data_IF_409415037935
#
_entry.id   IF_409415037935
#
_cell.length_a   1.000
_cell.length_b   1.000
_cell.length_c   1.000
_cell.angle_alpha   90.00
_cell.angle_beta   90.00
_cell.angle_gamma   90.00
#
_symmetry.space_group_name_H-M   'P 1'
#
loop_
_entity.id
_entity.type
_entity.pdbx_description
1 polymer ?
#
# COMPACT_ATOMS: atom_id res chain seq x y z
N UNK A 1 8.53 -21.85 -40.40
CA UNK A 1 9.55 -21.88 -39.02
C UNK A 1 10.72 -22.94 -39.51
N UNK A 2 10.20 -24.47 -39.58
CA UNK A 2 11.38 -25.06 -39.75
C UNK A 2 12.60 -25.29 -40.95
N UNK A 3 12.24 -24.18 -41.86
CA UNK A 3 13.62 -23.51 -42.33
C UNK A 3 14.67 -22.91 -42.10
N UNK A 4 14.45 -22.68 -41.00
CA UNK A 4 15.26 -21.76 -40.38
C UNK A 4 15.71 -22.25 -39.13
N UNK A 5 15.24 -22.88 -38.04
CA UNK A 5 14.80 -23.70 -36.88
C UNK A 5 15.11 -24.56 -36.73
N UNK A 6 15.37 -25.23 -36.01
CA UNK A 6 15.26 -26.69 -35.58
C UNK A 6 14.08 -26.65 -33.95
N UNK A 7 13.01 -27.27 -34.38
CA UNK A 7 12.19 -27.45 -33.05
C UNK A 7 12.20 -28.97 -32.31
N UNK A 8 13.03 -28.63 -31.18
CA UNK A 8 13.13 -29.78 -30.83
C UNK A 8 12.24 -30.01 -29.07
N UNK A 9 11.64 -31.14 -29.15
CA UNK A 9 10.98 -31.71 -27.99
C UNK A 9 11.67 -32.02 -26.78
N UNK A 10 11.10 -31.86 -25.49
CA UNK A 10 11.59 -32.41 -24.33
C UNK A 10 11.08 -34.33 -24.54
N UNK A 11 12.28 -34.53 -23.39
CA UNK A 11 11.96 -36.04 -23.30
C UNK A 11 10.78 -36.18 -22.65
N UNK A 12 9.92 -37.18 -22.90
CA UNK A 12 7.93 -37.51 -22.62
C UNK A 12 8.23 -39.32 -22.21
N UNK A 13 9.29 -40.05 -22.13
CA UNK A 13 9.24 -41.27 -21.85
C UNK A 13 9.59 -41.40 -20.85
N UNK A 14 9.98 -42.84 -20.57
CA UNK A 14 10.64 -43.50 -19.38
C UNK A 14 12.07 -42.67 -18.38
N UNK A 15 12.39 -41.92 -19.54
CA UNK A 15 14.10 -41.03 -19.01
C UNK A 15 13.28 -39.95 -18.27
N UNK A 16 11.81 -39.50 -18.32
CA UNK A 16 11.68 -37.96 -17.91
C UNK A 16 11.81 -38.08 -16.51
N UNK A 17 12.45 -36.91 -15.70
CA UNK A 17 12.63 -36.96 -14.44
C UNK A 17 11.05 -36.90 -13.96
N UNK A 18 10.59 -37.54 -12.78
CA UNK A 18 9.49 -37.24 -12.01
C UNK A 18 10.53 -36.37 -10.63
N UNK A 19 9.62 -35.43 -10.26
CA UNK A 19 9.69 -34.42 -8.90
C UNK A 19 10.62 -34.76 -8.06
N UNK A 20 10.39 -35.81 -7.64
CA UNK A 20 11.03 -36.55 -6.23
C UNK A 20 12.67 -36.52 -6.81
N UNK A 21 13.12 -37.01 -7.98
CA UNK A 21 14.32 -37.21 -8.67
C UNK A 21 14.86 -35.63 -9.04
N UNK A 22 14.66 -34.53 -8.83
CA UNK A 22 15.13 -33.60 -9.05
C UNK A 22 15.61 -32.72 -7.34
N UNK A 23 17.00 -32.20 -7.61
CA UNK A 23 17.58 -31.89 -6.36
C UNK A 23 17.80 -30.45 -6.49
N UNK A 24 18.53 -30.16 -6.04
CA UNK A 24 19.00 -28.30 -5.84
C UNK A 24 20.24 -28.03 -6.21
N UNK A 25 21.29 -29.05 -7.30
CA UNK A 25 22.08 -29.03 -7.56
C UNK A 25 22.50 -29.92 -8.57
N UNK A 26 23.56 -29.76 -9.58
CA UNK A 26 23.85 -30.34 -10.74
C UNK A 26 23.45 -30.09 -12.29
N UNK A 27 22.87 -30.42 -13.17
CA UNK A 27 22.23 -29.82 -14.03
C UNK A 27 20.85 -29.81 -14.61
N UNK A 28 20.89 -28.29 -15.08
CA UNK A 28 19.78 -27.49 -14.88
C UNK A 28 18.42 -28.06 -15.30
N UNK A 29 17.40 -27.95 -14.94
CA UNK A 29 15.95 -28.67 -15.56
C UNK A 29 15.10 -27.52 -15.78
N UNK A 30 14.41 -26.80 -16.72
CA UNK A 30 14.49 -25.90 -17.20
C UNK A 30 12.55 -26.19 -17.35
N UNK A 31 12.00 -25.05 -16.88
CA UNK A 31 10.39 -25.76 -17.25
C UNK A 31 9.83 -24.00 -16.94
N UNK A 32 8.43 -23.66 -17.65
CA UNK A 32 7.83 -22.53 -17.86
C UNK A 32 8.09 -21.46 -16.79
N UNK A 33 8.36 -21.66 -15.59
CA UNK A 33 8.13 -21.07 -14.12
C UNK A 33 10.05 -20.20 -14.50
N UNK A 34 10.63 -20.78 -14.78
CA UNK A 34 11.68 -20.58 -14.54
C UNK A 34 12.39 -19.43 -15.46
N UNK A 35 11.43 -19.08 -16.70
CA UNK A 35 11.28 -18.15 -17.95
C UNK A 35 10.66 -16.88 -17.29
N UNK A 36 11.64 -15.96 -17.19
CA UNK A 36 11.30 -14.02 -16.75
C UNK A 36 12.01 -13.08 -17.95
N UNK A 37 11.21 -12.27 -18.12
CA UNK A 37 11.73 -11.48 -18.85
C UNK A 37 12.90 -11.51 -20.15
N UNK A 38 12.31 -12.43 -20.92
CA UNK A 38 13.36 -13.09 -22.24
C UNK A 38 14.47 -13.83 -22.11
N UNK A 39 15.01 -14.42 -20.28
CA UNK A 39 15.80 -14.81 -20.12
C UNK A 39 15.10 -16.11 -19.29
N UNK A 40 16.28 -17.19 -18.80
CA UNK A 40 16.52 -18.31 -17.82
C UNK A 40 16.51 -17.55 -16.76
N UNK A 41 15.55 -17.20 -15.42
CA UNK A 41 15.97 -16.84 -14.16
C UNK A 41 16.48 -18.65 -13.25
N UNK A 42 17.83 -18.22 -12.34
CA UNK A 42 17.83 -19.01 -11.38
C UNK A 42 17.05 -18.92 -10.23
N UNK A 43 16.20 -18.71 -10.27
CA UNK A 43 14.93 -18.58 -9.15
C UNK A 43 14.18 -19.87 -9.09
N UNK A 44 14.24 -20.22 -7.80
CA UNK A 44 13.26 -22.02 -8.18
C UNK A 44 14.04 -22.84 -9.44
N UNK A 45 14.69 -22.74 -9.64
CA UNK A 45 15.21 -23.60 -10.47
C UNK A 45 15.74 -25.29 -10.08
N UNK A 46 15.48 -26.31 -10.36
CA UNK A 46 15.42 -27.45 -10.24
C UNK A 46 16.92 -27.90 -11.03
N UNK A 47 17.22 -29.24 -10.45
CA UNK A 47 18.14 -29.93 -11.04
C UNK A 47 18.29 -31.26 -11.40
N UNK A 48 18.68 -31.64 -12.17
CA UNK A 48 19.10 -33.35 -12.09
C UNK A 48 20.36 -33.54 -12.41
N UNK A 49 20.70 -34.86 -11.89
CA UNK A 49 21.76 -35.79 -11.84
C UNK A 49 22.77 -35.45 -13.08
N UNK A 50 23.64 -36.06 -13.45
CA UNK A 50 24.74 -36.24 -14.69
C UNK A 50 24.35 -37.72 -15.37
N UNK A 51 23.47 -38.52 -14.21
CA UNK A 51 23.29 -39.78 -14.72
C UNK A 51 21.72 -40.05 -15.42
N UNK A 52 20.70 -39.17 -14.87
CA UNK A 52 19.77 -38.90 -15.75
C UNK A 52 19.91 -38.02 -17.25
N UNK A 53 20.53 -36.92 -16.65
CA UNK A 53 20.79 -36.26 -18.62
C UNK A 53 20.95 -36.63 -19.19
N UNK A 54 22.40 -37.45 -18.97
CA UNK A 54 23.28 -38.69 -20.18
C UNK A 54 21.41 -39.56 -20.34
N UNK A 55 20.52 -40.11 -19.46
CA UNK A 55 19.50 -41.19 -20.40
C UNK A 55 18.59 -40.12 -20.98
N UNK A 56 18.86 -38.76 -20.93
CA UNK A 56 17.63 -38.79 -21.67
C UNK A 56 18.02 -38.34 -23.12
N UNK A 57 16.71 -38.91 -24.19
CA UNK A 57 16.82 -39.01 -25.11
C UNK A 57 16.87 -37.82 -26.26
N UNK A 58 15.78 -36.67 -25.87
CA UNK A 58 15.41 -35.48 -26.27
C UNK A 58 15.39 -34.29 -25.42
N UNK A 59 15.82 -33.20 -25.60
CA UNK A 59 15.30 -32.18 -25.06
C UNK A 59 16.58 -31.63 -24.28
N UNK A 60 17.88 -31.68 -24.77
CA UNK A 60 19.28 -31.02 -24.08
C UNK A 60 19.39 -29.90 -24.37
N UNK A 61 19.88 -28.99 -24.34
CA UNK A 61 20.08 -27.43 -24.22
C UNK A 61 21.77 -26.95 -24.62
N UNK A 62 21.42 -26.77 -25.44
CA UNK A 62 22.88 -25.84 -25.84
C UNK A 62 22.41 -24.34 -25.92
N UNK A 63 24.01 -23.70 -25.37
CA UNK A 63 23.98 -22.14 -25.21
C UNK A 63 23.50 -21.21 -25.97
N UNK A 64 22.90 -20.35 -25.78
CA UNK A 64 21.98 -19.29 -27.01
C UNK A 64 20.59 -20.36 -27.93
N UNK A 65 20.30 -21.04 -27.23
CA UNK A 65 18.75 -21.99 -27.29
C UNK A 65 17.70 -21.39 -26.94
N UNK A 66 16.60 -20.77 -27.82
CA UNK A 66 15.68 -20.52 -27.36
C UNK A 66 14.62 -21.31 -26.79
N UNK A 67 14.07 -20.93 -25.51
CA UNK A 67 13.40 -21.59 -25.46
C UNK A 67 11.73 -21.40 -24.98
N UNK A 68 10.59 -22.18 -26.07
CA UNK A 68 9.32 -21.48 -25.89
C UNK A 68 8.47 -22.79 -25.38
N UNK A 69 7.04 -21.57 -24.70
CA UNK A 69 6.52 -22.53 -24.25
C UNK A 69 5.49 -22.82 -24.97
N UNK A 70 5.21 -23.80 -24.94
CA UNK A 70 4.12 -24.41 -25.51
C UNK A 70 2.79 -25.18 -24.45
N UNK A 71 2.59 -24.93 -23.58
CA UNK A 71 1.39 -25.66 -22.92
C UNK A 71 1.18 -24.78 -21.35
N UNK A 72 0.22 -24.44 -21.09
CA UNK A 72 0.29 -23.83 -20.22
C UNK A 72 0.35 -21.88 -20.35
N UNK A 73 1.39 -21.73 -20.13
CA UNK A 73 1.76 -20.42 -20.16
C UNK A 73 2.61 -20.01 -21.85
N UNK A 74 1.13 -20.35 -23.05
CA UNK A 74 1.76 -20.52 -24.42
C UNK A 74 2.49 -18.89 -24.22
N UNK A 75 3.34 -18.95 -25.53
CA UNK A 75 4.20 -17.77 -26.23
C UNK A 75 5.35 -16.93 -24.65
N UNK A 76 5.04 -17.81 -23.97
CA UNK A 76 6.40 -17.49 -22.87
C UNK A 76 7.64 -18.52 -23.44
N UNK A 77 9.00 -17.28 -23.42
CA UNK A 77 9.70 -18.11 -24.17
C UNK A 77 11.24 -16.92 -23.60
N UNK A 78 12.55 -17.53 -23.61
CA UNK A 78 13.39 -17.04 -23.55
C UNK A 78 14.64 -17.73 -23.76
N UNK A 79 16.06 -16.93 -23.62
CA UNK A 79 17.22 -17.30 -24.31
C UNK A 79 17.90 -18.28 -23.08
N UNK A 80 18.61 -19.40 -23.35
CA UNK A 80 18.79 -20.29 -22.42
C UNK A 80 20.64 -19.64 -22.58
N UNK A 81 21.59 -19.17 -21.63
CA UNK A 81 22.76 -18.98 -21.52
C UNK A 81 23.20 -19.57 -20.47
N UNK A 82 23.38 -20.86 -20.15
CA UNK A 82 24.23 -22.10 -19.63
C UNK A 82 25.11 -22.59 -20.27
N UNK A 83 25.34 -24.05 -20.17
CA UNK A 83 26.50 -24.55 -21.24
C UNK A 83 25.53 -25.50 -21.24
N UNK A 84 24.96 -26.02 -20.25
CA UNK A 84 24.35 -27.35 -20.26
C UNK A 84 22.52 -27.40 -19.82
N UNK A 85 21.99 -27.95 -20.04
CA UNK A 85 20.49 -28.06 -19.40
C UNK A 85 19.61 -28.93 -20.43
N UNK A 86 18.19 -29.27 -19.43
CA UNK A 86 17.03 -29.72 -20.33
C UNK A 86 16.03 -29.23 -19.88
N UNK A 87 15.30 -29.49 -20.43
CA UNK A 87 13.81 -28.65 -20.79
C UNK A 87 12.27 -29.77 -20.21
N UNK A 88 11.72 -29.18 -19.69
CA UNK A 88 10.44 -29.81 -19.34
C UNK A 88 9.12 -30.13 -20.28
N UNK A 89 8.82 -30.98 -20.27
CA UNK A 89 7.50 -31.56 -21.34
C UNK A 89 6.39 -30.36 -22.02
N UNK A 90 6.46 -29.23 -20.97
CA UNK A 90 5.87 -27.92 -21.16
C UNK A 90 6.55 -26.83 -22.49
N UNK A 91 8.03 -27.32 -22.62
CA UNK A 91 8.44 -26.61 -23.72
C UNK A 91 9.44 -27.40 -24.72
N UNK A 92 9.79 -26.34 -25.63
CA UNK A 92 10.50 -26.44 -27.20
C UNK A 92 11.04 -25.96 -26.82
N UNK A 93 12.70 -26.47 -27.57
CA UNK A 93 13.87 -25.67 -27.85
C UNK A 93 13.82 -25.18 -29.38
N UNK A 94 13.52 -23.54 -29.24
CA UNK A 94 14.17 -23.71 -30.87
C UNK A 94 15.71 -23.11 -31.53
N UNK A 95 15.84 -23.95 -31.74
CA UNK A 95 17.50 -23.83 -32.13
C UNK A 95 17.85 -23.42 -33.60
N UNK A 96 18.48 -22.07 -33.57
CA UNK A 96 18.58 -21.77 -35.05
C UNK A 96 19.56 -22.68 -35.58
N UNK A 97 19.27 -22.50 -36.88
CA UNK A 97 20.54 -23.44 -38.06
C UNK A 97 21.61 -22.77 -37.98
N UNK A 98 21.35 -21.03 -38.04
CA UNK A 98 22.48 -20.03 -38.10
C UNK A 98 22.86 -19.70 -36.34
N UNK A 99 23.84 -19.70 -35.56
CA UNK A 99 23.54 -19.00 -34.44
C UNK A 99 24.37 -18.02 -33.96
N UNK A 100 24.30 -17.25 -34.86
CA UNK A 100 24.68 -15.50 -35.26
C UNK A 100 23.85 -14.93 -34.03
N UNK A 101 24.53 -14.14 -33.24
CA UNK A 101 23.80 -13.20 -31.83
C UNK A 101 22.42 -12.76 -32.51
N UNK A 102 22.74 -12.12 -33.66
CA UNK A 102 21.45 -11.23 -34.37
C UNK A 102 20.44 -12.04 -34.89
N UNK A 103 20.34 -13.13 -35.28
CA UNK A 103 19.59 -14.16 -35.51
C UNK A 103 19.10 -14.38 -34.21
N UNK A 104 19.47 -14.68 -33.10
CA UNK A 104 18.79 -15.17 -31.79
C UNK A 104 17.91 -14.23 -31.29
N UNK A 105 18.36 -13.26 -31.02
CA UNK A 105 17.86 -11.94 -31.03
C UNK A 105 16.51 -11.65 -31.57
N UNK A 106 16.45 -11.51 -33.28
CA UNK A 106 15.63 -11.44 -34.07
C UNK A 106 14.59 -12.28 -33.98
N UNK A 107 14.70 -13.57 -33.74
CA UNK A 107 14.08 -14.70 -33.59
C UNK A 107 13.32 -14.85 -32.05
N UNK A 108 13.84 -14.44 -30.95
CA UNK A 108 13.01 -13.98 -30.12
C UNK A 108 12.30 -12.67 -29.94
N UNK A 109 12.12 -11.45 -30.88
CA UNK A 109 11.74 -10.52 -31.00
C UNK A 109 10.64 -10.81 -32.21
N UNK A 110 10.67 -11.89 -32.48
CA UNK A 110 9.33 -12.43 -33.87
C UNK A 110 8.74 -13.03 -32.31
N UNK A 111 9.25 -14.04 -32.21
CA UNK A 111 8.82 -15.49 -31.26
C UNK A 111 7.64 -14.26 -30.05
N UNK A 112 8.07 -13.12 -29.51
CA UNK A 112 7.39 -12.66 -28.60
C UNK A 112 6.32 -11.24 -29.12
N UNK A 113 6.38 -11.50 -30.72
CA UNK A 113 5.09 -10.18 -31.00
C UNK A 113 4.00 -10.49 -31.01
N UNK A 114 3.14 -9.44 -31.09
CA UNK A 114 1.74 -10.00 -31.01
C UNK A 114 1.54 -10.88 -32.30
N UNK A 115 1.42 -10.98 -33.60
CA UNK A 115 1.81 -11.54 -34.44
C UNK A 115 1.66 -12.62 -33.93
N UNK A 116 3.08 -13.54 -33.56
CA UNK A 116 2.78 -15.08 -33.35
C UNK A 116 2.11 -14.97 -32.07
N UNK A 117 1.70 -14.23 -30.90
CA UNK A 117 0.29 -14.18 -30.25
C UNK A 117 -1.02 -14.67 -31.00
N UNK A 118 -1.11 -13.90 -31.90
CA UNK A 118 -2.22 -13.76 -32.77
C UNK A 118 -2.47 -15.48 -33.38
N UNK A 119 -0.88 -15.69 -33.77
CA UNK A 119 -1.34 -16.83 -34.88
C UNK A 119 -1.42 -17.99 -33.52
N UNK A 120 -0.83 -18.13 -32.22
CA UNK A 120 -1.02 -19.01 -31.52
C UNK A 120 -2.37 -19.55 -31.55
N UNK A 121 -3.63 -18.48 -31.00
CA UNK A 121 -4.91 -18.62 -30.92
C UNK A 121 -5.47 -19.56 -32.04
N UNK A 122 -5.13 -19.39 -32.64
CA UNK A 122 -5.85 -20.11 -34.09
C UNK A 122 -5.56 -21.54 -34.16
N UNK A 123 -4.72 -21.83 -33.14
CA UNK A 123 -4.35 -23.27 -33.02
C UNK A 123 -4.96 -23.96 -31.34
N UNK A 124 -5.43 -22.71 -31.22
CA UNK A 124 -6.19 -22.79 -29.55
C UNK A 124 -7.45 -23.48 -29.64
N UNK A 125 -7.49 -25.24 -29.23
CA UNK A 125 -8.46 -25.95 -29.25
C UNK A 125 -9.43 -25.68 -28.39
N UNK A 126 -9.87 -24.90 -27.64
CA UNK A 126 -10.72 -24.57 -25.97
C UNK A 126 -10.28 -25.48 -25.67
N UNK A 127 -9.73 -26.13 -25.18
CA UNK A 127 -9.41 -27.23 -24.10
C UNK A 127 -9.24 -26.23 -22.63
N UNK A 128 -9.43 -26.99 -21.73
CA UNK A 128 -9.12 -25.72 -20.12
C UNK A 128 -7.64 -25.91 -19.96
N UNK A 129 -6.95 -25.86 -20.58
CA UNK A 129 -5.17 -25.71 -20.87
C UNK A 129 -4.83 -25.44 -22.29
N UNK A 130 -4.55 -24.35 -22.78
CA UNK A 130 -4.57 -23.85 -23.44
C UNK A 130 -3.05 -24.30 -24.32
N UNK A 131 -2.63 -25.50 -25.63
CA UNK A 131 -1.91 -26.38 -26.07
C UNK A 131 -1.82 -26.53 -27.42
N UNK A 132 -0.24 -25.83 -27.85
CA UNK A 132 0.50 -26.00 -29.37
C UNK A 132 1.05 -27.04 -29.59
N UNK A 133 0.73 -27.98 -30.29
CA UNK A 133 1.56 -28.81 -31.32
C UNK A 133 2.80 -28.32 -31.07
N UNK A 134 4.45 -28.83 -31.26
CA UNK A 134 5.06 -28.63 -31.86
C UNK A 134 5.49 -28.80 -33.20
N UNK A 135 4.20 -29.61 -33.75
CA UNK A 135 4.09 -29.97 -35.54
C UNK A 135 3.86 -28.48 -36.11
N UNK A 136 3.22 -27.85 -35.24
CA UNK A 136 1.92 -27.04 -35.84
C UNK A 136 2.41 -25.67 -35.51
N UNK A 137 3.74 -25.75 -34.53
CA UNK A 137 4.22 -24.49 -34.04
C UNK A 137 5.46 -24.75 -35.54
N UNK A 138 5.64 -25.68 -35.96
CA UNK A 138 6.75 -25.84 -37.13
C UNK A 138 6.68 -24.74 -38.32
N UNK A 139 5.39 -24.86 -38.54
CA UNK A 139 4.47 -24.24 -39.44
C UNK A 139 4.31 -22.88 -39.92
N UNK A 140 5.09 -22.23 -38.62
CA UNK A 140 4.23 -20.83 -38.45
C UNK A 140 5.52 -20.10 -39.67
N UNK A 141 4.92 -18.95 -40.55
CA UNK A 141 5.48 -17.99 -41.22
C UNK A 141 6.64 -16.90 -40.06
N UNK A 142 8.01 -17.19 -41.03
CA UNK A 142 8.85 -16.44 -40.73
C UNK A 142 9.65 -15.11 -41.60
N UNK A 143 9.37 -14.17 -41.17
CA UNK A 143 10.01 -13.55 -41.88
C UNK A 143 11.44 -12.98 -41.75
N UNK A 144 12.12 -13.27 -42.67
CA UNK A 144 13.89 -13.30 -43.24
C UNK A 144 14.33 -12.58 -43.32
N UNK A 145 14.46 -11.20 -42.99
CA UNK A 145 14.93 -10.04 -43.61
C UNK A 145 16.68 -10.33 -43.76
N UNK A 146 17.54 -9.42 -44.31
CA UNK A 146 19.06 -9.71 -44.48
C UNK A 146 19.67 -9.62 -43.20
N UNK A 147 20.55 -10.14 -42.77
CA UNK A 147 21.44 -10.34 -41.49
C UNK A 147 21.63 -9.11 -40.75
N UNK A 148 22.03 -8.23 -41.84
CA UNK A 148 22.65 -6.82 -41.64
C UNK A 148 21.03 -6.13 -40.62
N UNK A 149 19.76 -6.24 -41.38
CA UNK A 149 18.92 -5.61 -41.06
C UNK A 149 18.09 -6.59 -39.44
N UNK A 150 18.70 -7.76 -39.61
CA UNK A 150 17.92 -8.17 -38.47
C UNK A 150 18.76 -7.88 -37.87
N UNK A 151 19.95 -7.37 -37.44
CA UNK A 151 21.07 -7.17 -36.58
C UNK A 151 20.37 -5.04 -36.08
N UNK A 152 19.67 -4.37 -36.91
CA UNK A 152 19.47 -3.30 -36.81
C UNK A 152 18.16 -3.51 -35.72
N UNK A 153 17.14 -3.84 -36.54
CA UNK A 153 16.03 -4.76 -35.53
C UNK A 153 15.99 -5.39 -34.41
N UNK A 154 16.85 -5.28 -34.40
CA UNK A 154 17.39 -6.66 -32.61
C UNK A 154 17.67 -5.52 -31.89
N UNK A 155 18.81 -4.53 -32.26
CA UNK A 155 19.74 -3.82 -31.83
C UNK A 155 18.43 -2.40 -31.12
N UNK A 156 17.53 -2.15 -32.33
CA UNK A 156 16.39 -1.23 -31.88
C UNK A 156 15.35 -1.46 -30.53
N UNK A 157 15.01 -2.60 -31.12
CA UNK A 157 14.10 -3.09 -29.89
C UNK A 157 14.38 -3.51 -28.61
N UNK A 158 15.70 -3.71 -28.38
CA UNK A 158 16.77 -3.93 -27.28
C UNK A 158 16.60 -2.56 -26.68
N UNK A 159 17.03 -1.41 -27.17
CA UNK A 159 16.83 -0.19 -26.69
C UNK A 159 15.31 0.64 -26.22
N UNK A 160 14.39 0.10 -27.67
CA UNK A 160 13.27 0.87 -26.75
C UNK A 160 12.77 -0.29 -25.81
N UNK A 161 13.02 -1.54 -25.46
CA UNK A 161 12.34 -2.78 -24.05
C UNK A 161 13.24 -1.81 -23.33
N UNK A 162 14.54 -1.45 -22.96
CA UNK A 162 15.47 -1.11 -22.32
C UNK A 162 14.73 0.79 -21.81
N UNK A 163 14.34 1.46 -22.74
CA UNK A 163 13.72 2.15 -22.41
C UNK A 163 12.03 2.60 -21.64
N UNK A 164 11.82 1.39 -22.16
CA UNK A 164 10.32 1.36 -21.20
C UNK A 164 10.47 0.61 -19.99
N UNK A 165 11.65 -0.53 -19.78
CA UNK A 165 11.93 -0.81 -18.63
C UNK A 165 12.76 1.00 -17.26
N UNK A 166 12.95 1.65 -17.98
CA UNK A 166 13.32 2.57 -17.43
C UNK A 166 12.27 3.60 -16.91
N UNK A 167 11.24 3.79 -18.09
CA UNK A 167 10.33 4.45 -18.02
C UNK A 167 9.30 3.96 -16.37
N UNK A 168 9.18 2.90 -16.72
CA UNK A 168 8.45 1.94 -15.61
C UNK A 168 9.45 1.80 -14.47
N UNK A 169 10.63 1.91 -14.41
CA UNK A 169 11.31 1.94 -12.68
C UNK A 169 11.41 3.16 -12.50
N UNK A 170 11.30 4.28 -13.13
CA UNK A 170 11.20 6.23 -12.76
C UNK A 170 9.84 6.14 -12.33
N UNK A 171 8.66 6.07 -12.87
CA UNK A 171 7.17 6.09 -12.49
C UNK A 171 7.23 5.61 -11.26
N UNK A 172 7.70 4.32 -10.35
CA UNK A 172 7.57 3.93 -9.21
C UNK A 172 8.30 4.31 -8.70
N UNK A 173 9.32 5.07 -8.66
CA UNK A 173 10.27 5.31 -8.18
C UNK A 173 9.67 7.16 -7.65
N UNK A 174 9.31 8.28 -8.83
CA UNK A 174 8.30 8.99 -8.11
C UNK A 174 7.20 8.73 -7.44
N UNK A 175 6.54 8.01 -7.76
CA UNK A 175 5.65 7.58 -6.59
C UNK A 175 6.07 7.35 -5.42
N UNK A 176 6.77 6.50 -4.89
CA UNK A 176 7.43 6.74 -3.91
C UNK A 176 8.35 8.12 -3.22
N UNK A 177 8.36 8.83 -4.01
CA UNK A 177 9.06 10.22 -3.81
C UNK A 177 7.92 11.18 -3.31
N UNK A 178 7.08 11.06 -4.08
CA UNK A 178 5.36 11.66 -3.54
C UNK A 178 5.15 11.14 -2.51
N UNK A 179 4.88 10.34 -2.02
CA UNK A 179 4.61 9.68 -0.63
C UNK A 179 5.35 9.68 0.37
N UNK A 180 6.63 9.83 0.23
CA UNK A 180 8.15 10.38 1.03
C UNK A 180 7.63 12.22 1.48
N UNK A 181 7.67 13.11 0.09
CA UNK A 181 7.17 14.32 0.58
C UNK A 181 6.20 14.37 1.41
N UNK A 182 5.16 13.88 1.13
CA UNK A 182 3.68 14.33 1.63
C UNK A 182 3.68 13.84 3.27
N UNK A 183 4.83 13.03 3.42
CA UNK A 183 5.00 12.21 4.73
C UNK A 183 5.60 13.55 5.57
N UNK A 184 6.72 14.06 4.67
CA UNK A 184 7.19 15.06 4.87
C UNK A 184 6.75 16.46 5.55
N UNK A 185 5.80 17.00 4.71
CA UNK A 185 4.77 18.14 4.41
C UNK A 185 4.12 18.20 5.88
N UNK A 186 3.69 16.86 6.36
CA UNK A 186 3.31 16.51 7.11
C UNK A 186 3.90 16.55 8.83
N UNK A 187 4.83 16.13 8.58
CA UNK A 187 5.69 16.13 9.85
C UNK A 187 6.41 17.63 9.95
N UNK A 188 6.40 18.12 9.13
CA UNK A 188 7.04 19.43 9.18
C UNK A 188 5.76 20.56 9.83
N UNK A 189 4.70 20.28 9.46
CA UNK A 189 3.18 21.06 9.75
C UNK A 189 2.83 20.53 11.14
N UNK A 190 2.91 19.26 11.76
CA UNK A 190 2.83 19.49 13.22
C UNK A 190 3.65 20.12 13.80
N UNK A 191 5.71 20.09 13.17
CA UNK A 191 6.24 20.72 14.15
C UNK A 191 6.48 21.86 13.84
N UNK A 192 5.32 23.13 13.61
CA UNK A 192 5.35 24.28 13.29
C UNK A 192 6.45 24.72 12.30
N UNK A 193 6.70 24.09 11.57
CA UNK A 193 8.14 24.68 10.37
C UNK A 193 7.35 24.17 8.86
N UNK A 194 6.16 24.83 8.65
CA UNK A 194 5.79 24.74 7.32
C UNK A 194 4.92 25.52 7.02
N UNK A 195 4.54 26.61 7.95
CA UNK A 195 4.46 27.88 7.61
C UNK A 195 4.81 28.84 8.92
N UNK A 196 5.35 30.44 8.28
CA UNK A 196 5.84 31.13 9.24
C UNK A 196 5.31 31.46 10.54
N UNK A 197 5.76 31.63 11.57
CA UNK A 197 5.12 31.79 12.72
C UNK A 197 4.71 33.11 12.60
N UNK A 198 3.59 34.34 13.31
CA UNK A 198 3.15 35.58 13.20
C UNK A 198 2.74 36.03 14.75
N UNK A 199 3.18 36.90 15.04
CA UNK A 199 3.41 37.70 16.48
C UNK A 199 2.18 37.96 16.59
N UNK A 200 1.08 38.40 15.68
CA UNK A 200 -0.33 38.82 16.00
C UNK A 200 -1.09 37.81 16.35
N UNK A 201 -0.71 36.15 15.95
CA UNK A 201 -2.00 35.34 16.48
C UNK A 201 -2.04 34.93 17.84
N UNK A 202 -3.22 34.97 18.25
CA UNK A 202 -2.84 34.61 20.04
C UNK A 202 -2.79 33.12 20.18
N UNK A 203 -1.94 33.12 21.57
CA UNK A 203 -1.01 31.87 21.78
C UNK A 203 -2.01 30.91 22.08
N UNK A 204 -1.80 29.91 21.45
CA UNK A 204 -2.66 28.50 22.10
C UNK A 204 -2.73 28.42 24.08
N UNK A 205 -2.19 29.17 24.57
CA UNK A 205 -2.36 29.44 26.15
C UNK A 205 -3.64 29.71 26.01
N UNK A 206 -4.02 30.88 25.39
CA UNK A 206 -5.43 31.59 25.59
C UNK A 206 -6.57 30.85 24.97
N UNK A 207 -6.12 30.04 24.22
CA UNK A 207 -7.43 28.79 23.45
C UNK A 207 -7.52 27.88 24.95
N UNK A 208 -6.56 27.19 25.12
CA UNK A 208 -6.61 26.39 26.23
C UNK A 208 -7.20 26.72 27.41
N UNK A 209 -6.94 28.30 27.85
CA UNK A 209 -7.16 29.15 29.05
C UNK A 209 -9.15 29.28 28.92
N UNK A 210 -9.76 29.55 27.93
CA UNK A 210 -11.08 29.61 27.47
C UNK A 210 -11.30 27.93 27.58
N UNK A 211 -10.97 27.29 27.08
CA UNK A 211 -11.44 25.75 27.23
C UNK A 211 -12.04 26.08 28.77
N UNK A 212 -10.90 25.69 29.40
CA UNK A 212 -11.04 25.48 30.64
C UNK A 212 -11.81 25.99 31.73
N UNK A 213 -11.95 27.50 31.52
CA UNK A 213 -13.11 27.67 31.78
C UNK A 213 -14.80 27.64 31.40
N UNK A 214 -15.21 27.31 30.10
CA UNK A 214 -16.06 26.77 29.93
C UNK A 214 -16.39 25.69 30.37
N UNK A 215 -15.34 24.67 30.42
CA UNK A 215 -15.23 23.56 31.14
C UNK A 215 -15.79 23.43 32.70
N UNK A 216 -15.03 23.83 33.61
CA UNK A 216 -15.65 24.59 34.41
C UNK A 216 -16.99 25.21 34.79
N UNK A 217 -17.32 26.03 33.71
CA UNK A 217 -18.64 26.32 33.91
C UNK A 217 -19.77 25.12 33.79
N UNK A 218 -19.36 24.24 32.81
CA UNK A 218 -20.47 23.31 32.61
C UNK A 218 -20.42 21.92 33.64
N UNK A 219 -19.10 22.08 34.67
CA UNK A 219 -19.01 21.32 35.42
C UNK A 219 -20.05 21.39 37.02
N UNK A 220 -19.52 22.99 36.77
CA UNK A 220 -20.94 23.96 38.20
C UNK A 220 -21.96 23.97 37.70
N UNK A 221 -22.80 22.97 36.17
CA UNK A 221 -23.99 23.50 35.79
C UNK A 221 -24.08 22.11 35.61
N UNK A 222 -23.75 21.55 36.09
CA UNK A 222 -23.88 19.79 35.91
C UNK A 222 -24.13 19.17 34.96
N UNK A 223 -23.67 19.91 33.61
CA UNK A 223 -23.91 19.39 32.21
C UNK A 223 -22.50 18.43 32.02
N UNK A 224 -21.45 18.78 32.75
CA UNK A 224 -19.69 17.93 32.73
C UNK A 224 -19.70 17.25 34.01
N UNK A 225 -18.97 15.86 33.96
CA UNK A 225 -18.54 15.38 35.24
C UNK A 225 -16.67 15.81 34.53
N UNK A 226 -16.68 16.20 36.10
CA UNK A 226 -15.40 16.05 36.15
C UNK A 226 -14.32 14.62 35.88
N UNK A 227 -13.36 14.71 35.08
CA UNK A 227 -12.45 13.21 35.07
C UNK A 227 -11.13 13.65 36.41
N UNK A 228 -11.51 12.76 37.07
CA UNK A 228 -10.63 12.54 38.15
C UNK A 228 -9.29 12.15 37.70
N UNK A 229 -8.95 11.96 36.58
CA UNK A 229 -7.59 11.77 36.01
C UNK A 229 -7.21 13.02 35.24
N UNK A 230 -7.99 14.22 35.63
CA UNK A 230 -7.75 15.72 34.67
C UNK A 230 -6.00 16.10 34.95
N UNK A 231 -4.92 16.17 34.24
CA UNK A 231 -3.65 16.74 34.42
C UNK A 231 -4.10 17.73 33.49
N UNK A 232 -3.05 18.57 33.48
CA UNK A 232 -2.26 20.25 32.94
C UNK A 232 -1.28 20.49 32.61
N UNK A 233 -1.01 20.64 31.58
CA UNK A 233 0.61 20.72 31.24
C UNK A 233 1.13 22.00 30.93
N UNK A 234 1.91 22.39 31.04
CA UNK A 234 2.42 24.02 31.33
C UNK A 234 3.81 23.97 30.68
N UNK A 235 4.37 25.12 30.11
CA UNK A 235 5.66 25.74 30.47
C UNK A 235 6.05 26.58 31.24
N UNK A 236 7.12 25.93 32.35
CA UNK A 236 7.55 27.41 32.92
C UNK A 236 8.56 28.27 32.57
N UNK A 237 8.41 29.62 32.88
CA UNK A 237 8.81 30.61 32.71
C UNK A 237 10.72 30.89 33.13
N UNK A 238 10.77 30.33 33.91
CA UNK A 238 12.00 30.16 34.86
C UNK A 238 13.06 29.14 34.41
N UNK A 239 12.99 28.44 33.60
CA UNK A 239 13.63 27.39 32.58
C UNK A 239 13.44 26.90 31.82
N UNK A 240 12.14 27.19 30.92
CA UNK A 240 11.64 27.05 29.91
C UNK A 240 11.07 25.80 29.70
N UNK A 241 11.22 24.89 30.71
CA UNK A 241 10.36 23.61 30.75
C UNK A 241 8.97 23.08 30.85
N UNK A 242 8.83 21.79 29.96
CA UNK A 242 7.36 21.95 30.47
C UNK A 242 7.55 20.62 31.45
N UNK A 243 6.31 20.89 32.13
CA UNK A 243 5.90 20.23 33.09
C UNK A 243 4.23 19.69 33.38
N UNK A 244 4.12 18.65 34.03
CA UNK A 244 2.50 18.09 33.83
C UNK A 244 2.44 18.11 35.43
N UNK A 245 1.09 18.94 35.48
CA UNK A 245 0.41 18.66 36.97
C UNK A 245 -0.40 17.30 37.01
N UNK A 246 -0.58 16.90 37.96
CA UNK A 246 -0.89 15.69 38.69
C UNK A 246 -0.91 15.35 39.87
N UNK A 247 -2.62 15.80 40.11
CA UNK A 247 -3.08 15.25 41.67
C UNK A 247 -2.72 16.69 42.74
N UNK A 248 -1.77 17.37 42.35
CA UNK A 248 -1.37 18.55 43.06
C UNK A 248 -0.05 18.38 42.78
N UNK A 249 0.73 17.29 42.40
CA UNK A 249 2.51 17.01 42.16
C UNK A 249 2.52 17.71 40.24
N UNK A 250 3.56 18.41 40.28
CA UNK A 250 4.26 18.41 39.54
C UNK A 250 5.61 17.74 38.91
N UNK A 251 5.48 17.60 37.65
CA UNK A 251 6.40 16.79 37.09
C UNK A 251 6.99 16.92 35.99
N UNK A 252 8.12 17.25 35.93
CA UNK A 252 8.86 17.33 34.23
C UNK A 252 8.86 16.26 33.41
N UNK A 253 8.28 16.84 32.05
CA UNK A 253 8.04 15.96 30.81
C UNK A 253 8.90 16.75 29.76
N UNK A 254 9.59 17.18 29.77
CA UNK A 254 10.73 17.25 28.51
C UNK A 254 11.16 16.42 27.96
N UNK A 255 11.51 15.33 28.77
CA UNK A 255 12.40 14.20 28.13
C UNK A 255 10.56 12.73 27.31
N UNK A 256 9.60 13.32 27.65
CA UNK A 256 8.70 12.50 26.99
C UNK A 256 8.04 13.25 25.99
N UNK A 257 8.46 14.34 25.68
CA UNK A 257 8.06 14.95 24.47
C UNK A 257 8.25 14.75 23.49
N UNK A 258 7.96 14.55 22.17
CA UNK A 258 8.51 13.58 20.86
C UNK A 258 9.09 14.71 20.00
N UNK A 259 8.90 15.67 20.43
CA UNK A 259 9.76 16.75 19.38
C UNK A 259 9.91 18.79 19.80
N UNK A 260 10.51 19.21 19.77
CA UNK A 260 10.00 20.54 19.82
C UNK A 260 8.97 21.47 19.22
N UNK A 261 8.38 22.32 19.86
CA UNK A 261 6.90 22.90 19.16
C UNK A 261 7.59 25.00 19.28
N UNK A 262 7.12 25.35 18.50
CA UNK A 262 7.17 26.89 18.71
C UNK A 262 6.52 27.27 19.87
N UNK A 263 7.24 28.56 20.40
CA UNK A 263 6.92 29.17 21.47
C UNK A 263 5.01 30.27 21.59
N UNK A 264 4.47 30.02 20.53
CA UNK A 264 3.43 29.99 20.37
C UNK A 264 2.50 29.20 20.72
N UNK A 265 3.10 27.98 20.53
CA UNK A 265 1.93 26.35 20.65
C UNK A 265 1.76 25.78 22.12
N UNK A 266 0.97 25.16 22.06
CA UNK A 266 1.17 24.25 23.66
C UNK A 266 0.79 22.72 23.06
N UNK A 267 1.07 21.82 24.56
CA UNK A 267 1.47 20.35 24.47
C UNK A 267 0.08 20.69 25.41
N UNK A 268 -0.47 19.50 25.18
CA UNK A 268 -1.94 19.03 25.96
C UNK A 268 -1.74 17.67 25.70
N UNK A 269 -3.22 16.64 26.82
CA UNK A 269 -3.50 15.85 26.40
C UNK A 269 -4.63 15.70 25.49
N UNK A 270 -5.20 14.71 24.62
CA UNK A 270 -6.78 14.56 24.25
C UNK A 270 -7.57 14.74 25.18
N UNK A 271 -7.61 13.91 25.90
CA UNK A 271 -8.89 14.21 26.77
C UNK A 271 -9.20 15.68 27.76
N UNK A 272 -8.06 16.08 27.80
CA UNK A 272 -8.17 17.47 28.21
C UNK A 272 -8.99 18.67 27.05
N UNK A 273 -9.08 18.29 25.66
CA UNK A 273 -9.78 18.92 24.77
C UNK A 273 -10.78 18.43 24.03
N UNK A 274 -11.20 17.25 24.11
CA UNK A 274 -11.63 16.18 23.34
C UNK A 274 -12.28 15.17 24.08
N UNK A 275 -13.38 14.56 23.67
CA UNK A 275 -13.89 13.83 24.28
C UNK A 275 -13.88 12.46 23.03
N UNK A 276 -12.94 11.38 24.02
CA UNK A 276 -13.00 9.86 23.27
C UNK A 276 -13.56 9.25 23.67
N UNK A 277 -14.64 8.06 22.72
CA UNK A 277 -15.60 7.23 23.27
C UNK A 277 -15.16 6.13 22.19
N UNK A 278 -15.35 4.72 22.64
CA UNK A 278 -15.49 3.57 21.65
C UNK A 278 -17.05 3.52 21.29
N UNK A 279 -16.82 3.15 19.99
CA UNK A 279 -18.14 2.52 19.35
C UNK A 279 -19.14 1.11 19.84
N UNK A 280 -19.95 1.05 19.66
CA UNK A 280 -20.68 -0.35 20.23
C UNK A 280 -21.46 -1.22 19.40
N UNK A 281 -21.44 -2.58 19.26
CA UNK A 281 -21.92 -3.55 18.23
C UNK A 281 -23.41 -3.92 18.91
N UNK A 282 -24.44 -3.50 18.65
CA UNK A 282 -25.83 -4.02 18.78
C UNK A 282 -25.57 -5.96 18.87
N UNK A 283 -25.85 -7.03 19.49
CA UNK A 283 -25.79 -8.11 19.23
C UNK A 283 -26.93 -9.19 19.78
N UNK A 284 -27.54 -10.29 18.76
CA UNK A 284 -26.72 -10.38 17.55
C UNK A 284 -27.35 -9.23 16.76
N UNK A 285 -26.20 -8.76 15.83
CA UNK A 285 -26.21 -7.97 15.24
C UNK A 285 -27.25 -7.86 14.10
N UNK A 286 -27.45 -9.47 13.55
CA UNK A 286 -28.72 -9.31 12.46
C UNK A 286 -30.16 -8.81 12.44
N UNK A 287 -30.74 -9.47 14.22
CA UNK A 287 -31.56 -9.08 14.84
C UNK A 287 -31.86 -7.55 14.75
N UNK A 288 -30.99 -6.48 14.91
CA UNK A 288 -30.90 -5.01 14.40
C UNK A 288 -30.73 -4.47 13.33
N UNK A 289 -30.55 -5.08 12.09
CA UNK A 289 -30.58 -4.92 10.82
C UNK A 289 -31.67 -4.33 10.42
N UNK A 290 -31.74 -3.50 9.75
CA UNK A 290 -32.95 -2.79 8.44
C UNK A 290 -33.03 -2.15 7.36
N UNK A 291 -33.51 -2.57 6.70
CA UNK A 291 -33.95 -1.49 5.27
C UNK A 291 -35.26 -0.62 5.08
N UNK A 292 -35.90 -0.55 6.20
CA UNK A 292 -36.95 0.79 6.94
C UNK A 292 -36.26 1.87 6.74
N UNK A 293 -37.06 2.40 6.20
CA UNK A 293 -36.51 4.47 6.00
C UNK A 293 -36.31 5.31 7.08
N UNK A 294 -36.81 4.88 8.12
CA UNK A 294 -36.45 5.30 9.55
C UNK A 294 -34.67 4.48 10.04
N UNK A 295 -34.38 3.55 9.53
CA UNK A 295 -33.14 2.84 9.91
C UNK A 295 -32.37 3.72 9.91
N UNK A 296 -31.34 3.82 11.03
CA UNK A 296 -29.82 4.88 11.69
C UNK A 296 -28.94 4.00 10.56
N UNK A 297 -27.94 5.09 10.49
CA UNK A 297 -27.02 4.21 9.07
C UNK A 297 -26.22 4.14 10.32
N UNK A 298 -25.73 2.26 9.89
CA UNK A 298 -24.43 1.37 10.53
C UNK A 298 -22.90 1.58 9.95
N UNK A 299 -22.44 2.51 10.30
CA UNK A 299 -21.08 2.78 10.22
C UNK A 299 -20.23 1.87 10.49
N UNK A 300 -19.52 1.27 9.26
CA UNK A 300 -18.79 0.27 9.48
C UNK A 300 -17.31 0.52 8.79
N UNK A 301 -16.12 -0.64 8.80
CA UNK A 301 -14.93 0.30 8.53
C UNK A 301 -15.13 -0.01 7.08
N UNK A 302 -15.71 -1.04 6.34
CA UNK A 302 -16.16 -1.26 5.03
C UNK A 302 -16.83 -0.23 4.32
N UNK A 303 -16.98 0.89 5.24
CA UNK A 303 -17.75 1.82 4.16
C UNK A 303 -16.72 3.16 4.22
N UNK A 304 -15.74 2.84 4.57
CA UNK A 304 -14.46 3.61 4.01
C UNK A 304 -13.74 3.45 2.85
N UNK A 305 -13.61 4.29 1.84
CA UNK A 305 -12.93 4.25 0.38
C UNK A 305 -11.39 4.16 0.76
N UNK A 306 -10.59 3.31 0.47
CA UNK A 306 -9.30 3.12 0.23
C UNK A 306 -8.73 4.50 0.05
N UNK A 307 -7.87 5.39 0.53
CA UNK A 307 -7.46 6.58 0.41
C UNK A 307 -8.41 7.62 0.72
N UNK A 308 -9.77 7.58 1.04
CA UNK A 308 -10.01 8.45 1.43
C UNK A 308 -10.18 9.25 2.86
N UNK A 309 -10.73 10.42 3.03
CA UNK A 309 -10.83 11.19 4.41
C UNK A 309 -12.49 11.38 4.78
N UNK A 310 -13.05 11.14 4.17
CA UNK A 310 -14.60 11.46 4.47
C UNK A 310 -15.30 9.69 4.54
N UNK A 311 -16.30 9.73 5.24
CA UNK A 311 -17.36 8.68 5.00
C UNK A 311 -18.98 9.55 4.31
N UNK A 312 -19.40 9.38 3.48
CA UNK A 312 -20.32 9.91 3.23
C UNK A 312 -21.80 9.30 3.25
N UNK A 313 -21.67 7.73 3.07
CA UNK A 313 -23.03 7.09 3.40
C UNK A 313 -22.39 5.51 4.04
N UNK A 314 -23.33 4.88 3.78
CA UNK A 314 -23.07 3.76 4.81
C UNK A 314 -23.66 2.25 3.97
N UNK A 315 -23.64 1.25 3.68
CA UNK A 315 -24.20 0.00 3.50
C UNK A 315 -25.25 -0.78 3.95
N UNK A 316 -24.88 -0.18 5.34
CA UNK A 316 -26.15 -0.95 6.40
C UNK A 316 -26.85 0.25 7.01
N UNK A 317 -28.27 -0.13 7.58
CA UNK A 317 -28.53 0.60 8.89
C UNK A 317 -28.76 -0.24 9.95
N UNK A 318 -29.07 0.33 10.88
CA UNK A 318 -30.05 -0.57 12.08
C UNK A 318 -31.21 0.27 12.80
N UNK A 319 -31.83 -0.46 13.34
CA UNK A 319 -33.34 -0.14 13.56
C UNK A 319 -32.76 0.92 15.03
N UNK A 320 -34.02 1.82 15.02
CA UNK A 320 -33.98 2.87 16.19
C UNK A 320 -33.31 2.00 17.63
N UNK A 321 -34.00 1.03 17.95
CA UNK A 321 -33.85 0.81 19.27
C UNK A 321 -32.08 -0.20 19.48
N UNK A 322 -31.47 -0.25 18.21
CA UNK A 322 -30.14 -0.07 18.42
C UNK A 322 -29.34 0.89 19.37
N UNK A 323 -29.63 2.00 18.80
CA UNK A 323 -29.16 3.30 19.65
C UNK A 323 -28.52 3.32 20.59
N UNK A 324 -29.49 2.55 21.67
CA UNK A 324 -28.78 2.72 22.91
C UNK A 324 -28.10 1.62 23.15
N UNK A 325 -27.05 0.44 22.22
CA UNK A 325 -26.26 -0.45 22.26
C UNK A 325 -25.22 -0.11 21.34
N UNK A 326 -25.43 1.29 21.17
CA UNK A 326 -24.14 1.52 20.17
C UNK A 326 -23.99 2.90 20.38
N UNK A 327 -22.94 3.84 19.76
CA UNK A 327 -23.01 4.93 19.75
C UNK A 327 -23.23 6.10 18.73
N UNK A 328 -24.22 6.88 19.07
CA UNK A 328 -24.65 7.56 17.77
C UNK A 328 -23.33 8.64 17.93
N UNK A 329 -23.34 9.16 16.20
CA UNK A 329 -21.99 10.55 16.11
C UNK A 329 -23.10 11.29 15.00
N UNK A 330 -22.50 12.17 14.84
CA UNK A 330 -23.05 13.34 13.50
C UNK A 330 -21.78 13.49 12.45
N UNK A 331 -22.27 14.04 11.50
CA UNK A 331 -21.64 15.05 10.53
C UNK A 331 -20.58 15.60 10.98
N UNK A 332 -19.45 15.32 10.93
CA UNK A 332 -18.25 16.50 11.26
C UNK A 332 -17.61 15.81 12.28
N UNK A 333 -18.11 15.17 12.67
CA UNK A 333 -17.24 13.85 13.89
C UNK A 333 -16.16 13.15 13.48
N UNK A 334 -15.20 13.05 14.10
CA UNK A 334 -14.20 12.11 13.53
C UNK A 334 -13.99 10.61 14.09
N UNK A 335 -13.60 10.00 13.19
CA UNK A 335 -13.64 8.94 13.65
C UNK A 335 -12.11 7.88 13.05
N UNK A 336 -11.53 7.64 14.40
CA UNK A 336 -10.41 6.82 14.05
C UNK A 336 -10.57 4.90 14.29
N UNK A 337 -9.86 4.33 13.52
CA UNK A 337 -9.85 2.84 13.14
C UNK A 337 -9.14 2.34 14.43
N UNK A 338 -9.88 1.56 15.03
CA UNK A 338 -8.82 0.86 16.58
C UNK A 338 -8.18 -0.32 16.01
N UNK A 339 -8.44 -0.69 15.28
CA UNK A 339 -7.53 -2.81 14.62
C UNK A 339 -7.61 -2.19 13.29
N UNK A 340 -7.58 -3.46 12.89
CA UNK A 340 -7.14 -3.71 11.04
C UNK A 340 -6.23 -2.41 10.68
N UNK A 341 -6.93 -1.08 10.29
CA UNK A 341 -6.25 -0.52 9.60
C UNK A 341 -5.79 0.70 10.67
N UNK A 342 -5.13 0.39 11.96
CA UNK A 342 -4.69 1.21 12.86
C UNK A 342 -4.35 2.44 12.76
N UNK A 343 -5.42 3.18 13.96
CA UNK A 343 -4.93 4.79 14.22
C UNK A 343 -5.42 5.68 12.86
N UNK A 344 -6.28 5.01 11.73
CA UNK A 344 -6.35 5.78 10.46
C UNK A 344 -7.69 6.80 10.97
N UNK A 345 -7.30 8.19 10.19
CA UNK A 345 -8.47 9.36 10.91
C UNK A 345 -9.50 9.05 9.26
N UNK A 346 -11.03 9.31 9.83
CA UNK A 346 -11.42 9.76 9.01
C UNK A 346 -12.58 10.65 9.53
N UNK A 347 -13.29 11.76 8.73
CA UNK A 347 -13.96 12.39 9.29
C UNK A 347 -15.82 12.68 8.66
N UNK A 348 -16.83 12.40 9.03
CA UNK A 348 -18.06 12.05 9.25
C UNK A 348 -18.66 12.93 8.17
N UNK A 349 -19.75 12.54 7.37
CA UNK A 349 -20.47 13.88 6.18
C UNK A 349 -22.08 12.97 5.76
N UNK A 350 -22.24 11.45 7.87
CA UNK A 350 -23.48 11.58 7.72
C UNK A 350 -23.78 10.97 9.09
N UNK A 351 -24.77 11.34 9.46
CA UNK A 351 -25.42 10.64 11.22
C UNK A 351 -24.95 9.64 11.11
N UNK A 352 -25.15 8.68 11.99
CA UNK A 352 -25.58 7.51 12.06
C UNK A 352 -24.54 6.51 13.56
N UNK A 353 -24.61 5.55 13.71
CA UNK A 353 -23.92 4.75 14.84
C UNK A 353 -23.08 4.12 14.18
N UNK A 354 -21.89 3.97 15.46
CA UNK A 354 -20.53 3.38 15.23
C UNK A 354 -20.37 1.73 15.73
N UNK A 355 -20.00 1.17 15.14
CA UNK A 355 -19.46 -0.05 15.46
C UNK A 355 -18.13 -0.20 16.67
N UNK A 356 -17.71 -1.60 17.06
CA UNK A 356 -17.03 -1.36 18.09
C UNK A 356 -15.36 -1.67 17.36
N UNK A 357 -15.47 -1.18 16.41
CA UNK A 357 -14.06 -1.20 15.44
C UNK A 357 -13.66 0.41 15.48
N UNK A 358 -14.24 1.48 15.75
CA UNK A 358 -14.46 2.69 15.67
C UNK A 358 -13.95 3.47 17.17
N UNK A 359 -13.05 4.30 17.49
CA UNK A 359 -12.98 5.42 17.94
C UNK A 359 -13.62 6.53 17.56
N UNK A 360 -14.33 7.53 18.12
CA UNK A 360 -15.00 8.63 17.67
C UNK A 360 -13.73 9.37 18.78
N UNK A 361 -13.87 10.72 18.19
CA UNK A 361 -13.06 12.16 18.86
C UNK A 361 -13.97 13.02 18.35
N UNK A 362 -14.78 13.50 19.36
CA UNK A 362 -15.46 14.32 19.48
C UNK A 362 -14.57 16.26 19.62
N UNK A 363 -14.96 17.06 19.22
CA UNK A 363 -13.93 18.16 19.50
C UNK A 363 -15.72 19.44 19.32
N UNK A 364 -16.03 19.17 20.55
CA UNK A 364 -16.93 19.81 20.93
C UNK A 364 -16.78 21.41 21.37
N UNK A 365 -15.96 21.47 21.58
CA UNK A 365 -15.38 22.74 22.31
C UNK A 365 -14.56 23.45 21.13
N UNK A 366 -14.27 23.30 19.96
CA UNK A 366 -14.14 24.08 18.81
C UNK A 366 -12.80 24.07 18.79
N UNK A 367 -11.99 23.27 19.13
CA UNK A 367 -10.02 23.70 19.05
C UNK A 367 -9.58 23.49 18.22
N UNK A 368 -10.31 22.60 17.09
CA UNK A 368 -9.24 22.17 16.09
C UNK A 368 -9.68 23.00 14.65
N UNK A 369 -9.15 23.15 14.22
CA UNK A 369 -9.44 23.38 12.35
C UNK A 369 -9.31 21.81 12.23
N UNK A 370 -10.96 21.66 11.27
CA UNK A 370 -11.54 20.21 10.97
C UNK A 370 -10.24 19.56 10.24
N UNK A 371 -9.70 20.00 9.01
CA UNK A 371 -8.58 19.97 8.39
C UNK A 371 -6.53 19.86 8.52
N UNK A 372 -6.70 20.66 10.15
CA UNK A 372 -5.48 20.23 10.76
C UNK A 372 -5.38 19.05 11.48
N UNK A 373 -6.60 19.06 12.23
CA UNK A 373 -7.03 17.63 13.16
C UNK A 373 -6.74 16.15 12.09
N UNK A 374 -7.65 16.25 11.08
CA UNK A 374 -7.34 15.30 10.14
C UNK A 374 -6.03 15.46 9.54
N UNK A 375 -4.91 16.31 9.70
CA UNK A 375 -3.77 16.17 9.25
C UNK A 375 -2.36 15.83 9.97
N UNK A 376 -2.97 15.97 11.25
CA UNK A 376 -2.26 15.60 12.87
C UNK A 376 -2.56 14.17 12.51
N UNK A 377 -3.98 13.77 13.08
CA UNK A 377 -3.71 12.31 13.19
C UNK A 377 -3.26 11.82 11.55
N UNK A 378 -3.37 11.68 10.51
CA UNK A 378 -2.47 11.24 9.60
C UNK A 378 -1.18 11.25 9.53
N UNK A 379 -0.45 12.01 10.58
CA UNK A 379 0.81 11.96 9.88
C UNK A 379 1.38 10.67 11.25
N UNK A 380 2.92 10.51 10.10
CA UNK A 380 3.35 9.50 11.45
C UNK A 380 3.99 9.59 12.52
N UNK A 381 3.86 11.14 13.24
CA UNK A 381 4.24 11.13 14.50
C UNK A 381 3.37 10.58 15.19
N UNK A 382 2.14 11.27 14.87
CA UNK A 382 0.92 10.37 15.34
C UNK A 382 0.57 8.85 15.56
N UNK A 383 0.98 8.10 13.88
CA UNK A 383 0.63 7.25 13.88
C UNK A 383 1.72 6.26 15.23
N UNK A 384 2.82 6.84 15.20
CA UNK A 384 4.45 6.28 16.17
C UNK A 384 3.80 6.27 17.54
N UNK A 385 3.25 7.66 17.60
CA UNK A 385 2.55 8.15 19.59
C UNK A 385 1.59 7.18 19.49
N UNK A 386 0.51 7.13 19.11
CA UNK A 386 -0.54 5.91 18.95
C UNK A 386 0.07 4.55 18.98
N UNK A 387 1.14 4.05 18.26
CA UNK A 387 1.07 2.92 18.14
C UNK A 387 2.12 2.34 19.54
N UNK A 388 2.86 3.03 19.97
CA UNK A 388 3.53 3.14 21.43
C UNK A 388 2.88 3.21 22.49
N UNK A 389 2.22 3.71 22.46
CA UNK A 389 0.74 3.97 23.69
C UNK A 389 0.07 2.47 23.72
N UNK A 390 0.02 2.09 22.51
CA UNK A 390 -0.65 0.63 22.71
C UNK A 390 0.15 -0.52 22.93
N UNK A 391 1.00 -0.20 23.08
CA UNK A 391 2.35 -1.71 23.35
C UNK A 391 1.98 -2.12 24.34
N UNK A 392 2.01 -3.61 24.59
CA UNK A 392 1.15 -4.44 25.81
C UNK A 392 0.08 -5.03 25.69
N UNK A 393 -0.46 -5.32 24.37
CA UNK A 393 -1.47 -6.17 23.78
C UNK A 393 -1.20 -7.01 22.93
N UNK A 394 -1.11 -8.56 23.06
CA UNK A 394 -0.95 -9.43 21.79
C UNK A 394 -1.80 -9.05 20.38
N UNK A 395 -2.60 -8.15 20.23
CA UNK A 395 -3.29 -7.80 19.21
C UNK A 395 -3.36 -5.61 19.39
N UNK A 396 -2.64 -5.70 18.42
CA UNK A 396 -2.44 -3.79 18.22
C UNK A 396 -3.94 -3.50 18.11
N UNK A 397 -4.58 -2.68 19.19
CA UNK A 397 -6.02 -2.40 19.59
C UNK A 397 -5.87 -1.16 20.31
N UNK A 398 -6.61 0.00 19.60
CA UNK A 398 -6.25 1.69 20.16
C UNK A 398 -7.56 1.32 21.20
N UNK A 399 -7.10 1.68 22.40
CA UNK A 399 -8.56 1.66 23.74
C UNK A 399 -8.59 2.94 23.74
N UNK A 400 -9.75 3.84 23.95
CA UNK A 400 -10.37 5.47 24.24
C UNK A 400 -8.86 5.88 25.41
N UNK A 401 -8.55 4.91 26.24
CA UNK A 401 -8.26 5.54 27.42
C UNK A 401 -6.55 6.14 27.35
N UNK A 402 -5.76 5.33 26.01
CA UNK A 402 -4.77 5.12 24.68
C UNK A 402 -4.73 6.59 24.22
N UNK A 403 -5.52 6.85 23.47
CA UNK A 403 -5.65 7.91 23.04
C UNK A 403 -5.89 9.62 23.93
N UNK A 404 -6.82 9.19 25.17
CA UNK A 404 -7.22 9.91 25.72
C UNK A 404 -5.78 10.89 26.80
N UNK A 405 -4.57 9.92 27.06
CA UNK A 405 -3.53 10.26 26.97
C UNK A 405 -2.51 10.46 26.03
N UNK A 406 -2.82 10.55 25.08
CA UNK A 406 -1.51 10.90 24.12
C UNK A 406 -1.17 12.67 24.04
N UNK A 407 -0.35 12.98 24.21
CA UNK A 407 -0.01 14.35 24.53
C UNK A 407 0.29 15.00 22.71
N UNK A 408 -0.71 16.13 22.49
CA UNK A 408 -0.81 16.70 21.25
C UNK A 408 0.21 18.37 20.90
N UNK A 409 0.52 18.46 20.38
CA UNK A 409 0.67 20.20 20.00
C UNK A 409 -0.72 20.93 19.31
N UNK A 410 -0.79 22.09 20.13
CA UNK A 410 -1.99 22.88 19.86
C UNK A 410 -1.48 24.24 18.89
N UNK A 411 -1.39 24.53 18.47
CA UNK A 411 -1.20 26.22 17.51
C UNK A 411 -2.20 26.83 17.60
N UNK A 412 -1.68 28.12 17.51
CA UNK A 412 -2.82 29.37 17.48
C UNK A 412 -3.84 28.98 16.81
N UNK A 413 -4.46 29.15 17.35
CA UNK A 413 -6.02 28.77 15.97
C UNK A 413 -5.85 29.07 14.43
N UNK A 414 -5.77 30.53 14.37
CA UNK A 414 -5.44 30.47 12.77
C UNK A 414 -4.10 30.05 12.22
N UNK A 415 -3.15 30.13 13.16
CA UNK A 415 -1.95 28.95 12.64
C UNK A 415 -2.46 27.03 11.71
N UNK A 416 -3.57 26.96 12.76
CA UNK A 416 -4.19 25.92 12.31
C UNK A 416 -4.45 26.23 10.68
N UNK A 417 -5.71 26.70 10.30
CA UNK A 417 -5.97 27.05 9.03
C UNK A 417 -4.92 27.44 8.00
N UNK A 418 -3.84 27.81 8.69
CA UNK A 418 -3.12 28.88 7.60
C UNK A 418 -2.37 27.17 7.30
N UNK A 419 -1.57 25.91 8.00
CA UNK A 419 -1.43 25.24 7.93
C UNK A 419 -2.02 23.77 7.20
N UNK A 420 -3.15 23.95 7.42
CA UNK A 420 -4.32 23.20 7.17
C UNK A 420 -4.28 23.60 5.16
N UNK A 421 -4.38 24.69 4.98
CA UNK A 421 -4.64 25.34 3.70
C UNK A 421 -3.35 25.17 2.74
N UNK A 422 -2.48 25.40 3.46
CA UNK A 422 -0.75 24.85 2.73
C UNK A 422 -0.67 23.62 2.61
N UNK A 423 -0.73 22.41 3.75
CA UNK A 423 -0.63 21.16 3.17
C UNK A 423 -1.89 20.93 1.95
N UNK A 424 -3.03 20.95 1.73
CA UNK A 424 -4.18 21.16 1.17
C UNK A 424 -3.54 21.36 -0.08
N UNK A 425 -2.58 22.61 -0.34
CA UNK A 425 -2.00 23.32 -1.85
C UNK A 425 -0.97 22.44 -2.49
N UNK A 426 0.02 21.70 -1.46
CA UNK A 426 1.08 21.07 -1.64
C UNK A 426 0.74 19.56 -2.27
N UNK A 427 -0.33 19.34 -1.18
CA UNK A 427 -0.86 17.82 -1.79
C UNK A 427 -1.68 17.52 -3.25
N UNK A 428 -2.43 18.77 -3.80
CA UNK A 428 -2.81 19.13 -4.73
C UNK A 428 -1.66 18.89 -5.81
N UNK A 429 -0.68 19.43 -5.76
CA UNK A 429 0.40 20.05 -6.43
C UNK A 429 0.88 18.87 -6.81
N UNK A 430 1.08 17.74 -5.52
CA UNK A 430 1.95 16.72 -5.75
C UNK A 430 0.68 15.56 -6.46
N UNK A 431 -0.35 15.24 -6.23
CA UNK A 431 -1.72 14.73 -7.06
C UNK A 431 -1.32 15.13 -7.86
N UNK A 432 -1.40 16.47 -9.02
CA UNK A 432 -1.61 16.58 -10.49
C UNK A 432 -0.33 16.06 -11.11
N UNK A 433 0.51 16.07 -10.28
CA UNK A 433 2.01 15.57 -10.79
C UNK A 433 1.99 14.25 -11.03
N UNK A 434 1.43 12.86 -9.77
CA UNK A 434 1.08 11.79 -10.22
C UNK A 434 0.67 11.64 -10.85
N UNK A 435 -0.90 12.24 -11.53
CA UNK A 435 -1.82 12.20 -12.55
C UNK A 435 -0.96 12.50 -13.71
N UNK A 436 -0.32 13.31 -14.05
CA UNK A 436 0.61 13.18 -15.24
C UNK A 436 1.70 12.41 -15.50
N UNK A 437 1.73 12.26 -14.56
CA UNK A 437 3.20 10.87 -15.03
C UNK A 437 2.26 9.40 -14.71
N UNK A 438 1.73 9.35 -14.64
CA UNK A 438 0.97 8.14 -14.12
C UNK A 438 0.20 7.67 -15.91
N UNK A 439 -0.51 8.20 -16.45
CA UNK A 439 -1.15 8.67 -17.56
C UNK A 439 -0.04 8.05 -18.76
#
# INVERSE_FOLDING_TARGET
>A
MSDVVAILNGDRGQNYPSKDKLQQSGIPFISAINIEQFKVSKKKLLYMSEKQYSMLRAGKLEKNDILYCIRGSLGKCGIFQMEQGAIASSLVIVRPYFKTLSTIKYLLSYLTSDFIRTEIYKYDSGTAQPNLAANDFSQFLIPLPPQSEQKRISETVETLLQLVETIDSDKIDLSNLIKQTKAKVLDLAIKGKLVPQDSNDEPADKLLEKIREEKEKLIKEGKLKRDKNETYIFKNSDDNSYYEQIDGETVCIDDDLPFEIPDSWRWTKFANICEIARGGSPRPIEAYLTNAENGINWIKIGDTEKGGKYIYSTKEKIKPEGISKSRYVKAGDFLLTNSMSFGRPYILKTDGCIHDGWLVINDDFKVFDQNFLYYLLSSNVMYQLLSIAAQGSTVKNLKSDTVKNVIIPIPPKREQSQIASRIASIFSQLDTMQEIFLQ
#
